data_IF_292265720634
#
_entry.id   IF_292265720634
#
_cell.length_a   1.000
_cell.length_b   1.000
_cell.length_c   1.000
_cell.angle_alpha   90.00
_cell.angle_beta   90.00
_cell.angle_gamma   90.00
#
_symmetry.space_group_name_H-M   'P 1'
#
loop_
_entity.id
_entity.type
_entity.pdbx_description
1 polymer ?
#
# COMPACT_ATOMS: atom_id res chain seq x y z
N UNK A 1 6.56 -12.32 5.50
CA UNK A 1 6.63 -11.32 4.41
C UNK A 1 6.90 -10.27 4.39
N UNK A 2 8.23 -9.82 3.42
CA UNK A 2 8.48 -8.52 3.79
C UNK A 2 7.74 -8.18 2.83
N UNK A 3 7.43 -6.53 3.11
CA UNK A 3 7.09 -5.33 1.79
C UNK A 3 8.18 -4.58 1.60
N UNK A 4 8.58 -4.31 0.40
CA UNK A 4 9.66 -3.05 -0.02
C UNK A 4 9.10 -1.70 0.26
N UNK A 5 10.26 -0.66 0.29
CA UNK A 5 9.93 0.64 0.14
C UNK A 5 8.84 1.13 -0.44
N UNK A 6 8.85 0.82 -2.04
CA UNK A 6 7.28 0.92 -2.46
C UNK A 6 6.57 0.81 -2.28
N UNK A 7 6.44 -0.55 -2.26
CA UNK A 7 4.69 -1.14 -1.19
C UNK A 7 4.33 -0.35 -0.11
N UNK A 8 5.62 -0.26 0.53
CA UNK A 8 4.97 0.61 2.37
C UNK A 8 4.45 1.65 1.46
N UNK A 9 5.34 2.48 0.84
CA UNK A 9 4.78 3.75 0.29
C UNK A 9 3.34 3.53 -0.31
N UNK A 10 3.33 3.03 -1.36
CA UNK A 10 1.84 2.97 -2.19
C UNK A 10 0.85 2.67 -0.35
N UNK A 11 1.20 1.71 0.40
CA UNK A 11 0.02 1.63 1.34
C UNK A 11 -0.10 2.88 2.11
N UNK A 12 1.45 3.43 2.59
CA UNK A 12 1.19 4.75 3.03
C UNK A 12 0.10 5.84 2.95
N UNK A 13 0.06 5.91 1.19
CA UNK A 13 -0.93 6.44 0.33
C UNK A 13 -2.29 6.50 0.89
N UNK A 14 -2.76 5.13 0.88
CA UNK A 14 -3.74 4.39 1.63
C UNK A 14 -4.32 4.61 2.46
N UNK A 15 -3.07 4.47 3.50
CA UNK A 15 -3.60 4.59 4.84
C UNK A 15 -4.03 5.55 5.57
N UNK A 16 -5.25 5.97 6.49
CA UNK A 16 -5.31 7.01 6.91
C UNK A 16 -4.58 7.18 8.30
N UNK A 17 -4.98 8.08 9.12
CA UNK A 17 -3.91 8.10 10.56
C UNK A 17 -4.01 6.97 11.53
N UNK A 18 -4.37 5.58 11.08
CA UNK A 18 -4.50 4.54 12.35
C UNK A 18 -4.48 3.26 10.51
N UNK A 19 -3.53 2.72 10.39
CA UNK A 19 -3.31 1.81 9.32
C UNK A 19 -4.25 0.57 9.84
N UNK A 20 -5.25 -0.10 9.21
CA UNK A 20 -5.88 -1.11 9.52
C UNK A 20 -5.67 -1.97 7.75
N UNK A 21 -5.71 -2.85 8.08
CA UNK A 21 -5.41 -4.00 7.31
C UNK A 21 -6.13 -4.55 5.92
N UNK A 22 -7.84 -4.81 6.48
CA UNK A 22 -8.87 -4.66 5.75
C UNK A 22 -9.52 -3.51 5.20
N UNK A 23 -9.30 -2.30 6.05
CA UNK A 23 -9.53 -1.37 5.10
C UNK A 23 -8.63 -1.01 3.78
N UNK A 24 -7.35 -0.64 4.15
CA UNK A 24 -6.22 -1.09 2.90
C UNK A 24 -6.75 -2.10 1.79
N UNK A 25 -6.84 -2.95 2.09
CA UNK A 25 -7.01 -4.01 0.84
C UNK A 25 -8.29 -3.61 -0.10
N UNK A 26 -9.48 -3.14 0.82
CA UNK A 26 -10.89 -2.90 0.42
C UNK A 26 -10.61 -1.06 -0.57
N UNK A 27 -9.80 -0.44 0.44
CA UNK A 27 -9.05 1.00 -0.51
C UNK A 27 -8.63 0.70 -2.08
N UNK A 28 -7.36 -0.29 -2.06
CA UNK A 28 -7.00 -0.56 -3.43
C UNK A 28 -7.41 -1.45 -3.92
N UNK A 29 -8.60 -2.07 -3.66
CA UNK A 29 -9.02 -3.06 -4.54
C UNK A 29 -9.97 -2.17 -4.88
N UNK A 30 -10.40 -0.82 -4.64
CA UNK A 30 -11.55 0.06 -5.57
C UNK A 30 -10.99 0.68 -6.03
N UNK A 31 -9.54 0.96 -6.02
CA UNK A 31 -8.93 1.99 -7.16
C UNK A 31 -8.43 0.61 -8.31
N UNK A 32 -8.17 -0.38 -8.30
CA UNK A 32 -7.92 -1.55 -9.29
C UNK A 32 -8.42 -0.92 -10.32
N UNK A 33 -9.73 -0.99 -10.62
CA UNK A 33 -10.46 -0.98 -11.50
C UNK A 33 -10.24 0.17 -12.33
N UNK A 34 -9.84 1.27 -11.80
CA UNK A 34 -9.48 2.68 -12.55
C UNK A 34 -8.29 2.65 -13.19
N UNK A 35 -7.32 2.26 -13.01
CA UNK A 35 -5.80 1.67 -14.00
C UNK A 35 -6.29 1.35 -15.06
N UNK A 36 -6.28 2.45 -16.28
CA UNK A 36 -6.16 2.14 -17.64
C UNK A 36 -5.09 1.01 -18.48
N UNK A 37 -5.42 0.59 -19.45
CA UNK A 37 -4.69 -0.37 -20.45
C UNK A 37 -2.89 0.12 -20.34
N UNK A 38 -2.88 1.46 -20.32
CA UNK A 38 -1.92 1.86 -20.37
C UNK A 38 -0.63 1.90 -19.03
N UNK A 39 -1.94 1.84 -17.93
CA UNK A 39 -1.25 1.84 -16.51
C UNK A 39 -0.68 0.40 -15.98
N UNK A 40 -1.06 -0.99 -16.99
CA UNK A 40 -0.83 -1.94 -16.21
C UNK A 40 0.26 -2.55 -15.40
N UNK A 41 1.59 -2.01 -15.43
CA UNK A 41 2.44 -2.22 -14.33
C UNK A 41 1.99 -1.71 -12.95
N UNK A 42 0.87 -0.19 -12.91
CA UNK A 42 0.61 0.16 -11.60
C UNK A 42 -0.40 -0.68 -11.37
N UNK A 43 -1.30 -1.23 -12.30
CA UNK A 43 -2.68 -2.51 -11.78
C UNK A 43 -1.70 -3.52 -11.16
N UNK A 44 -0.40 -4.13 -12.17
CA UNK A 44 0.08 -5.19 -11.59
C UNK A 44 0.85 -4.97 -10.04
N UNK A 45 1.10 -4.06 -9.55
CA UNK A 45 2.00 -3.52 -8.31
C UNK A 45 0.76 -3.38 -7.33
N UNK A 46 -0.02 -2.87 -7.71
CA UNK A 46 -1.11 -2.38 -6.82
C UNK A 46 -1.85 -4.12 -6.39
N UNK A 47 -1.94 -4.92 -7.55
CA UNK A 47 -2.26 -5.89 -6.92
C UNK A 47 -1.62 -6.93 -6.36
N UNK A 48 -0.11 -6.91 -6.46
CA UNK A 48 0.51 -7.53 -5.80
C UNK A 48 0.50 -7.81 -4.12
N UNK A 49 0.71 -6.07 -4.04
CA UNK A 49 0.30 -5.46 -2.53
C UNK A 49 -1.14 -6.05 -2.27
N UNK A 50 -2.11 -6.07 -2.80
CA UNK A 50 -2.99 -6.82 -2.30
C UNK A 50 -3.04 -8.21 -1.97
N UNK A 51 -2.56 -8.71 -2.93
CA UNK A 51 -1.99 -10.35 -2.57
C UNK A 51 -1.46 -10.41 -1.16
N UNK A 52 -0.19 -9.91 -1.03
CA UNK A 52 0.53 -9.62 0.34
C UNK A 52 -0.09 -9.61 1.64
N UNK A 53 -1.16 -8.08 1.21
CA UNK A 53 -2.11 -8.16 2.81
C UNK A 53 -3.16 -8.73 2.93
N UNK A 54 -3.71 -10.08 1.87
CA UNK A 54 -4.89 -10.49 1.98
C UNK A 54 -4.02 -12.12 2.37
N UNK A 55 -2.75 -12.41 2.46
CA UNK A 55 -2.08 -13.45 2.52
C UNK A 55 -1.74 -13.55 4.58
N UNK A 56 -1.32 -12.13 4.90
CA UNK A 56 -0.98 -12.11 6.23
C UNK A 56 -2.13 -11.87 6.94
N UNK A 57 -1.68 -12.23 8.64
CA UNK A 57 -3.25 -11.65 9.36
C UNK A 57 -2.61 -10.25 9.97
N UNK A 58 -3.49 -9.71 10.84
CA UNK A 58 -3.71 -8.64 11.39
C UNK A 58 -2.77 -8.36 12.26
N UNK A 59 -2.21 -9.43 12.66
CA UNK A 59 -1.12 -9.31 14.07
C UNK A 59 0.21 -8.97 13.45
N UNK A 60 0.39 -9.58 12.04
CA UNK A 60 1.80 -9.18 11.60
C UNK A 60 1.25 -7.98 10.56
N UNK A 61 -0.03 -7.97 10.17
CA UNK A 61 0.10 -6.18 9.62
C UNK A 61 0.64 -5.37 10.48
N UNK A 62 0.69 -5.19 12.29
CA UNK A 62 0.66 -3.89 13.03
C UNK A 62 2.31 -4.36 12.83
N UNK A 63 2.94 -4.72 12.57
CA UNK A 63 4.49 -5.02 12.58
C UNK A 63 5.27 -4.60 11.55
N UNK A 64 4.56 -3.85 10.07
CA UNK A 64 4.92 -3.65 9.42
C UNK A 64 5.37 -1.77 9.45
N UNK A 65 6.84 -1.25 9.60
CA UNK A 65 7.41 -0.04 9.73
C UNK A 65 6.75 0.52 8.59
N UNK A 66 5.60 1.82 8.89
CA UNK A 66 5.49 2.33 7.72
C UNK A 66 6.59 3.81 7.68
N UNK A 67 7.18 3.52 8.71
CA UNK A 67 8.27 5.11 8.62
C UNK A 67 9.40 4.65 7.35
N UNK A 68 9.45 3.38 6.98
CA UNK A 68 10.46 2.72 6.15
C UNK A 68 9.89 3.77 4.93
N UNK A 69 8.34 3.87 4.59
CA UNK A 69 8.30 5.21 3.20
C UNK A 69 8.86 6.37 3.69
N UNK A 70 9.52 7.25 2.76
CA UNK A 70 9.75 8.47 2.92
C UNK A 70 8.53 9.37 2.89
N UNK A 71 8.41 9.89 3.92
CA UNK A 71 7.54 10.79 3.93
C UNK A 71 8.27 12.15 2.64
N UNK A 72 7.25 12.18 2.09
CA UNK A 72 7.58 13.90 1.29
C UNK A 72 8.00 14.58 2.47
N UNK A 73 8.57 15.03 3.10
CA UNK A 73 8.95 16.49 4.15
C UNK A 73 9.12 16.75 2.86
N UNK A 74 8.39 17.77 3.09
CA UNK A 74 8.38 19.20 2.02
C UNK A 74 10.32 20.06 2.00
N UNK A 75 10.66 20.12 1.17
CA UNK A 75 11.68 20.74 0.71
C UNK A 75 10.80 22.13 1.51
N UNK A 76 11.68 22.53 2.29
CA UNK A 76 11.29 24.47 2.57
C UNK A 76 12.13 24.58 1.94
N UNK A 77 11.84 25.86 1.09
CA UNK A 77 12.48 26.66 0.68
C UNK A 77 13.10 27.73 1.28
#
# INVERSE_FOLDING_TARGET
MMFTVEEITLMKLYTGLTPNRQALISKLSAVLPHFTEQEQEMKDFTGKVIRKLTAMNDQSFVTIDFSLALDEEMVED
#
